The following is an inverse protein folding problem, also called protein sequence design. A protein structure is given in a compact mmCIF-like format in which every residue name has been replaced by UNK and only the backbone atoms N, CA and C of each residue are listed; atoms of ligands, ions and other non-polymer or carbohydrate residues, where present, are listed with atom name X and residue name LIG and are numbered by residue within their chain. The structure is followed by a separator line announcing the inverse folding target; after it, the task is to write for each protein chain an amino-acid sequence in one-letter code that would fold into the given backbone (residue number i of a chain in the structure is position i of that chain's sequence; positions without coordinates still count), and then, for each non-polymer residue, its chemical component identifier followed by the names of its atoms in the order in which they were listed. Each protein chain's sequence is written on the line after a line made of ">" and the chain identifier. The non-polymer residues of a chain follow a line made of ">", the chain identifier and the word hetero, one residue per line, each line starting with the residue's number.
data_IF_566216876585
#
_entry.id   IF_566216876585
#
_cell.length_a   1.000
_cell.length_b   1.000
_cell.length_c   1.000
_cell.angle_alpha   90.00
_cell.angle_beta   90.00
_cell.angle_gamma   90.00
#
_symmetry.space_group_name_H-M   'P 1'
#
loop_
_entity.id
_entity.type
_entity.pdbx_description
1 polymer ?
#
# COMPACT_ATOMS: atom_id res chain seq x y z
N UNK A 1 -15.78 22.12 -8.76
CA UNK A 1 -15.26 22.37 -7.74
C UNK A 1 -15.22 20.49 -7.57
N UNK A 2 -14.02 19.89 -7.26
CA UNK A 2 -14.41 18.62 -6.90
C UNK A 2 -14.26 18.02 -5.70
N UNK A 3 -15.99 17.05 -5.94
CA UNK A 3 -16.52 16.40 -4.88
C UNK A 3 -15.24 15.07 -4.28
N UNK A 4 -15.38 14.93 -2.30
CA UNK A 4 -14.62 13.79 -2.38
C UNK A 4 -14.88 12.63 -2.86
N UNK A 5 -16.20 12.14 -3.16
CA UNK A 5 -16.76 11.04 -3.80
C UNK A 5 -15.98 10.63 -5.25
N UNK A 6 -15.99 11.98 -5.92
CA UNK A 6 -15.15 12.28 -7.18
C UNK A 6 -13.81 11.81 -7.19
N UNK A 7 -13.24 12.23 -6.18
CA UNK A 7 -11.52 12.22 -6.01
C UNK A 7 -11.12 10.95 -5.38
N UNK A 8 -12.28 10.01 -4.86
CA UNK A 8 -11.77 9.05 -4.16
C UNK A 8 -11.65 7.82 -5.52
N UNK A 9 -12.84 8.20 -6.36
CA UNK A 9 -12.90 7.54 -7.93
C UNK A 9 -11.89 7.71 -8.07
N UNK A 10 -11.18 8.51 -8.74
CA UNK A 10 -10.03 9.61 -9.31
C UNK A 10 -8.73 8.66 -8.48
N UNK A 11 -8.40 9.05 -7.44
CA UNK A 11 -7.34 8.33 -7.00
C UNK A 11 -7.45 6.39 -7.28
N UNK A 12 -8.66 5.97 -7.07
CA UNK A 12 -8.83 4.50 -7.66
C UNK A 12 -8.05 3.89 -8.76
N UNK A 13 -8.05 5.24 -9.32
CA UNK A 13 -7.18 4.44 -10.95
C UNK A 13 -6.03 5.12 -11.06
N UNK A 14 -5.35 5.85 -10.11
CA UNK A 14 -4.20 5.73 -10.15
C UNK A 14 -2.87 4.81 -10.37
N UNK A 15 -1.62 4.58 -10.49
CA UNK A 15 -0.71 3.51 -10.38
C UNK A 15 -0.44 3.92 -8.87
N UNK A 16 -0.34 2.52 -8.54
CA UNK A 16 -0.10 2.14 -6.87
C UNK A 16 0.90 3.47 -6.49
N UNK A 17 2.31 2.88 -7.41
CA UNK A 17 3.87 3.77 -7.10
C UNK A 17 3.36 5.19 -6.60
N UNK A 18 2.63 5.68 -7.61
CA UNK A 18 1.96 7.45 -7.98
C UNK A 18 1.33 8.02 -6.82
N UNK A 19 0.70 7.05 -6.43
CA UNK A 19 -0.88 6.98 -5.10
C UNK A 19 0.40 7.22 -3.84
N UNK A 20 1.34 6.31 -3.78
CA UNK A 20 2.19 5.66 -2.32
C UNK A 20 3.36 7.45 -2.49
N UNK A 21 3.78 7.89 -3.65
CA UNK A 21 3.81 8.70 -3.39
C UNK A 21 3.55 10.27 -3.49
N UNK A 22 2.28 10.77 -3.86
CA UNK A 22 1.59 11.82 -4.03
C UNK A 22 0.99 12.16 -2.08
N UNK A 23 0.70 10.48 -1.15
CA UNK A 23 -0.14 10.71 -0.63
C UNK A 23 1.43 10.63 0.71
N UNK A 24 2.58 10.31 0.33
CA UNK A 24 3.86 10.05 1.52
C UNK A 24 3.19 8.98 2.30
N UNK A 25 3.39 7.80 1.77
CA UNK A 25 3.14 6.67 2.81
C UNK A 25 4.28 5.77 2.19
N UNK A 26 5.08 5.73 3.37
CA UNK A 26 6.38 4.84 2.97
C UNK A 26 5.91 3.37 3.54
N UNK A 27 6.96 2.58 3.59
CA UNK A 27 6.68 1.26 3.99
C UNK A 27 6.82 0.83 5.03
N UNK A 28 6.69 1.91 6.12
CA UNK A 28 6.27 2.35 7.65
C UNK A 28 4.87 2.12 7.86
N UNK A 29 4.67 3.22 7.33
CA UNK A 29 2.99 3.34 7.13
C UNK A 29 2.46 1.81 6.70
N UNK A 30 2.88 1.86 5.55
CA UNK A 30 1.98 0.48 5.00
C UNK A 30 1.76 -0.70 6.12
N UNK A 31 2.99 -1.04 6.69
CA UNK A 31 3.20 -1.87 7.34
C UNK A 31 1.99 -1.85 8.97
N UNK A 32 1.63 -0.62 9.23
CA UNK A 32 0.98 -0.39 10.06
C UNK A 32 -0.38 -0.65 9.87
N UNK A 33 -0.52 -0.07 8.42
CA UNK A 33 -1.92 0.16 8.33
C UNK A 33 -2.63 -1.41 7.45
N UNK A 34 -1.81 -2.44 7.38
CA UNK A 34 -1.87 -3.49 6.75
C UNK A 34 -1.27 -4.74 6.97
N UNK A 35 -1.16 -4.57 8.27
CA UNK A 35 -1.00 -5.55 9.38
C UNK A 35 -1.84 -6.98 9.35
N UNK A 36 -3.04 -6.89 9.04
CA UNK A 36 -3.91 -8.11 9.00
C UNK A 36 -3.64 -8.75 7.57
N UNK A 37 -3.06 -8.19 6.63
CA UNK A 37 -2.75 -8.22 5.41
C UNK A 37 -1.26 -9.50 5.36
N UNK A 38 -0.18 -8.44 6.24
CA UNK A 38 0.90 -8.91 6.78
C UNK A 38 0.75 -10.40 7.33
N UNK A 39 -0.06 -11.02 8.62
CA UNK A 39 -0.07 -12.16 9.03
C UNK A 39 -0.56 -13.33 7.87
N UNK A 40 -1.68 -12.32 7.17
CA UNK A 40 -2.67 -13.64 6.43
C UNK A 40 -1.30 -13.98 5.16
N UNK A 41 -0.21 -13.26 4.98
CA UNK A 41 0.97 -13.56 3.58
C UNK A 41 2.21 -14.27 4.94
N UNK A 42 2.31 -14.18 5.80
CA UNK A 42 3.39 -14.32 6.81
C UNK A 42 4.68 -15.19 6.28
N UNK A 43 3.89 -16.36 5.46
CA UNK A 43 5.09 -17.94 5.26
C UNK A 43 5.34 -16.86 3.41
N UNK A 44 4.87 -16.46 3.05
CA UNK A 44 5.48 -15.73 1.55
C UNK A 44 6.34 -14.94 1.68
N UNK A 45 5.96 -13.70 3.07
CA UNK A 45 6.96 -12.87 3.18
C UNK A 45 8.29 -13.12 3.85
N UNK A 46 7.96 -14.14 4.80
CA UNK A 46 9.32 -14.36 4.97
C UNK A 46 10.41 -15.32 4.11
N UNK A 47 9.85 -15.93 3.14
CA UNK A 47 10.12 -16.39 2.09
C UNK A 47 10.73 -15.58 1.33
N UNK A 48 10.06 -14.65 0.71
CA UNK A 48 10.74 -13.22 -0.09
C UNK A 48 12.12 -12.32 0.98
N UNK A 49 11.88 -12.14 1.82
CA UNK A 49 12.76 -11.53 2.80
C UNK A 49 14.01 -12.30 2.55
N UNK A 50 14.38 -13.72 3.56
CA UNK A 50 15.25 -14.74 3.06
C UNK A 50 16.04 -15.16 1.60
N UNK A 51 15.29 -14.87 0.73
CA UNK A 51 15.71 -14.77 -0.81
C UNK A 51 16.56 -13.81 -1.29
N UNK A 52 16.30 -12.51 -0.63
CA UNK A 52 16.29 -11.14 -1.23
C UNK A 52 16.91 -10.26 0.02
N UNK A 53 17.21 -11.04 1.33
CA UNK A 53 18.25 -10.85 2.50
C UNK A 53 19.59 -10.21 2.51
#
# INVERSE_FOLDING_TARGET
>A
MTDKTELIEILRTIDEVTLLELLRINSDDLVDAFLDKIHENEGKLVKYVHENA
#
